data_IF_466409488898
#
_entry.id   IF_466409488898
#
_cell.length_a   1.000
_cell.length_b   1.000
_cell.length_c   1.000
_cell.angle_alpha   90.00
_cell.angle_beta   90.00
_cell.angle_gamma   90.00
#
_symmetry.space_group_name_H-M   'P 1'
#
loop_
_entity.id
_entity.type
_entity.pdbx_description
1 polymer ?
#
# COMPACT_ATOMS: atom_id res chain seq x y z
N UNK A 1 15.40 -6.53 13.70
CA UNK A 1 14.38 -7.47 12.28
C UNK A 1 13.28 -6.87 11.69
N UNK A 2 13.53 -6.99 10.36
CA UNK A 2 12.36 -5.93 9.74
C UNK A 2 11.51 -7.70 9.40
N UNK A 3 10.39 -7.16 10.05
CA UNK A 3 9.15 -7.80 9.92
C UNK A 3 8.25 -7.04 8.54
N UNK A 4 8.02 -7.82 7.68
CA UNK A 4 7.19 -7.10 6.33
C UNK A 4 5.95 -8.06 6.58
N UNK A 5 4.76 -7.38 6.33
CA UNK A 5 3.44 -7.33 5.93
C UNK A 5 3.15 -7.49 4.98
N UNK A 6 2.47 -8.65 4.26
CA UNK A 6 1.69 -9.43 2.97
C UNK A 6 0.61 -8.91 2.82
N UNK A 7 -0.40 -7.26 1.92
CA UNK A 7 -1.47 -7.34 2.09
C UNK A 7 -2.10 -7.41 0.65
N UNK A 8 -3.53 -7.98 0.32
CA UNK A 8 -3.87 -7.57 -0.98
C UNK A 8 -4.70 -6.50 -0.79
N UNK A 9 -4.69 -5.80 -2.47
CA UNK A 9 -5.25 -4.78 -2.47
C UNK A 9 -5.90 -4.62 -4.10
N UNK A 10 -6.87 -4.19 -3.99
CA UNK A 10 -7.66 -3.96 -5.43
C UNK A 10 -6.74 -2.87 -6.40
N UNK A 11 -6.30 -2.95 -7.11
CA UNK A 11 -6.20 -2.32 -8.53
C UNK A 11 -7.38 -1.01 -8.52
N UNK A 12 -7.10 0.11 -7.98
CA UNK A 12 -7.57 1.29 -8.75
C UNK A 12 -8.14 1.58 -9.67
N UNK A 13 -7.44 0.88 -10.91
CA UNK A 13 -7.46 1.08 -12.43
C UNK A 13 -7.60 -0.16 -12.86
N UNK A 14 -7.54 -1.11 -12.87
CA UNK A 14 -7.93 -2.37 -13.60
C UNK A 14 -8.63 -3.13 -12.69
N UNK A 15 -8.53 -3.05 -11.42
CA UNK A 15 -9.76 -3.61 -10.55
C UNK A 15 -8.89 -5.13 -10.11
N UNK A 16 -7.77 -5.45 -10.35
CA UNK A 16 -7.25 -6.68 -10.24
C UNK A 16 -6.44 -6.61 -8.65
N UNK A 17 -6.21 -7.91 -8.24
CA UNK A 17 -6.42 -8.30 -7.03
C UNK A 17 -4.32 -8.32 -6.74
N UNK A 18 -3.89 -7.73 -6.04
CA UNK A 18 -2.02 -6.95 -6.17
C UNK A 18 -2.06 -7.41 -4.93
N UNK A 19 -0.67 -8.79 -4.41
CA UNK A 19 -0.15 -9.17 -3.45
C UNK A 19 0.86 -7.79 -3.50
N UNK A 20 0.77 -7.30 -2.16
CA UNK A 20 2.00 -6.01 -1.64
C UNK A 20 2.34 -6.51 -0.39
N UNK A 21 3.64 -6.10 -0.54
CA UNK A 21 4.70 -5.94 0.95
C UNK A 21 4.70 -4.63 1.49
N UNK A 22 4.60 -4.35 2.82
CA UNK A 22 4.69 -3.20 3.81
C UNK A 22 5.38 -3.36 5.00
N UNK A 23 6.19 -2.36 4.80
CA UNK A 23 7.24 -2.39 6.70
C UNK A 23 6.57 -1.18 7.34
N UNK A 24 5.74 -1.80 8.27
CA UNK A 24 4.85 -1.21 9.01
C UNK A 24 6.15 -0.84 10.22
N UNK A 25 7.61 -0.46 10.10
CA UNK A 25 8.21 0.11 10.79
C UNK A 25 8.95 1.59 10.51
N UNK A 26 8.16 1.85 9.06
CA UNK A 26 8.65 3.23 8.77
C UNK A 26 7.20 4.07 9.23
N UNK A 27 6.44 3.71 9.91
CA UNK A 27 4.98 4.55 10.45
C UNK A 27 4.29 4.74 9.07
N UNK A 28 3.60 6.17 9.88
CA UNK A 28 2.65 6.54 8.65
C UNK A 28 3.53 6.83 7.66
N UNK A 29 3.00 6.74 6.28
CA UNK A 29 4.03 6.98 5.12
C UNK A 29 3.11 7.01 3.69
N UNK A 30 3.15 8.16 3.32
CA UNK A 30 2.55 7.78 1.73
C UNK A 30 3.47 7.99 0.32
N UNK A 31 3.13 6.49 -0.23
CA UNK A 31 4.26 6.42 -0.94
C UNK A 31 3.57 6.23 -2.82
N UNK A 32 4.23 5.80 -4.11
CA UNK A 32 3.90 5.07 -5.67
C UNK A 32 4.19 4.03 -5.47
N UNK A 33 3.73 3.19 -5.88
CA UNK A 33 3.79 2.02 -6.35
C UNK A 33 2.85 1.99 -7.80
N UNK A 34 4.24 1.18 -8.66
CA UNK A 34 3.39 0.74 -10.44
C UNK A 34 2.29 -0.41 -9.58
N UNK A 35 1.53 -0.83 -10.32
CA UNK A 35 0.47 -2.07 -10.55
C UNK A 35 1.38 -2.65 -11.56
N UNK A 36 1.06 -3.71 -11.25
CA UNK A 36 2.02 -5.12 -11.83
C UNK A 36 1.13 -5.69 -12.65
N UNK A 37 0.14 -5.42 -13.14
CA UNK A 37 -0.92 -5.60 -14.20
C UNK A 37 -1.13 -4.65 -15.17
N UNK A 38 -1.32 -3.49 -14.95
CA UNK A 38 -1.29 -2.34 -16.07
C UNK A 38 -0.84 -1.41 -15.74
N UNK A 39 0.66 -1.74 -15.29
CA UNK A 39 1.27 -0.81 -14.70
C UNK A 39 1.45 0.65 -14.78
N UNK A 40 0.26 1.37 -14.00
CA UNK A 40 -0.05 2.56 -13.49
C UNK A 40 0.45 2.92 -12.06
N UNK A 41 0.77 4.25 -11.97
CA UNK A 41 0.87 4.19 -10.60
C UNK A 41 -0.22 4.42 -9.92
N UNK A 42 0.06 4.10 -8.34
CA UNK A 42 -0.98 3.85 -7.13
C UNK A 42 -0.16 4.43 -6.03
N UNK A 43 -1.43 5.16 -5.79
CA UNK A 43 -1.01 5.97 -4.33
C UNK A 43 -1.72 5.49 -3.22
N UNK A 44 -0.52 5.04 -1.96
CA UNK A 44 -0.38 4.32 -0.88
C UNK A 44 -0.42 5.24 0.36
N UNK A 45 -1.53 5.39 0.82
CA UNK A 45 -1.39 5.98 1.85
C UNK A 45 -1.55 4.73 3.10
N UNK A 46 -0.64 4.77 4.12
CA UNK A 46 -0.34 3.98 5.15
C UNK A 46 -0.46 4.85 6.24
N UNK A 47 -1.00 4.22 7.46
CA UNK A 47 -1.58 4.91 8.91
C UNK A 47 -0.81 3.91 9.49
N UNK A 48 -0.37 3.56 10.58
CA UNK A 48 0.16 2.72 11.86
C UNK A 48 0.06 3.48 13.14
N UNK A 49 0.05 2.64 14.26
CA UNK A 49 -0.10 3.24 15.71
C UNK A 49 1.18 3.27 16.65
N UNK A 50 0.96 3.99 17.17
CA UNK A 50 2.28 4.02 18.12
C UNK A 50 3.08 2.86 18.33
N UNK A 51 2.51 1.58 18.88
CA UNK A 51 2.84 0.31 18.84
C UNK A 51 3.72 -0.25 17.65
N UNK A 52 3.50 0.32 16.18
CA UNK A 52 3.66 -0.34 15.06
C UNK A 52 2.95 -1.13 14.09
N UNK A 53 1.95 -1.38 14.63
CA UNK A 53 0.78 -1.70 13.97
C UNK A 53 0.08 -1.18 12.77
N UNK A 54 -0.47 -1.87 11.77
CA UNK A 54 -1.00 -1.20 10.55
C UNK A 54 -2.22 -0.88 10.94
N UNK A 55 -3.02 0.25 10.75
CA UNK A 55 -4.09 0.59 11.30
C UNK A 55 -4.95 0.59 10.47
N UNK A 56 -4.64 1.16 9.14
CA UNK A 56 -5.38 1.89 7.72
C UNK A 56 -4.45 1.67 6.82
N UNK A 57 -4.56 1.05 5.70
CA UNK A 57 -4.40 0.95 4.48
C UNK A 57 -5.05 1.81 3.29
N UNK A 58 -4.88 2.93 2.16
CA UNK A 58 -5.80 3.09 1.52
C UNK A 58 -4.37 3.36 -0.20
N UNK A 59 -5.71 2.72 -0.74
CA UNK A 59 -4.78 2.90 -2.36
C UNK A 59 -5.98 3.34 -3.15
N UNK A 60 -4.99 4.45 -3.73
CA UNK A 60 -6.11 5.40 -4.95
C UNK A 60 -4.88 5.58 -6.13
N UNK A 61 -6.26 5.86 -6.97
CA UNK A 61 -5.25 6.30 -8.71
C UNK A 61 -4.57 7.71 -8.62
N UNK A 62 -3.27 7.59 -9.31
CA UNK A 62 -2.77 9.27 -8.93
C UNK A 62 -3.77 10.33 -9.54
N UNK A 63 -4.65 10.30 -9.81
CA UNK A 63 -6.11 10.99 -10.51
C UNK A 63 -6.78 11.54 -9.52
N UNK A 64 -7.08 10.85 -8.44
CA UNK A 64 -7.97 11.11 -7.25
C UNK A 64 -7.49 11.88 -6.07
#
# INVERSE_FOLDING_TARGET
>A
MMILEERSIDCPYCGELIGISIDPSTGNDTYIEDCQVCCRPMVFHLSTDPDGNIVDLVVRSEND
#
